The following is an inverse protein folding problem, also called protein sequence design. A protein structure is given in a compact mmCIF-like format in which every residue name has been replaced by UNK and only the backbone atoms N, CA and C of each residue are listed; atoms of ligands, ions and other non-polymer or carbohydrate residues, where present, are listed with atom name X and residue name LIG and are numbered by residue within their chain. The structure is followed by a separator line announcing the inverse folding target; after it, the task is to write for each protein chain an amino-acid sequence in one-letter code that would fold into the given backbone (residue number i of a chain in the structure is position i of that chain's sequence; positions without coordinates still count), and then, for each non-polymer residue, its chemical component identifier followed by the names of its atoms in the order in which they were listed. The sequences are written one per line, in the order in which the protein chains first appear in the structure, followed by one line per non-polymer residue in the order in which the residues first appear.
data_IF_599721885691
#
_entry.id   IF_599721885691
#
_cell.length_a   1.000
_cell.length_b   1.000
_cell.length_c   1.000
_cell.angle_alpha   90.00
_cell.angle_beta   90.00
_cell.angle_gamma   90.00
#
_symmetry.space_group_name_H-M   'P 1'
#
loop_
_entity.id
_entity.type
_entity.pdbx_description
1 polymer ?
#
# COMPACT_ATOMS: atom_id res chain seq x y z
N UNK A 1 -11.14 -18.34 4.35
CA UNK A 1 -10.04 -19.02 4.43
C UNK A 1 -8.98 -18.81 5.48
N UNK A 2 -8.88 -19.97 6.42
CA UNK A 2 -8.21 -20.24 7.20
C UNK A 2 -6.96 -20.05 6.85
N UNK A 3 -5.85 -19.69 7.73
CA UNK A 3 -4.27 -19.31 7.34
C UNK A 3 -3.82 -20.94 6.94
N UNK A 4 -3.83 -22.22 7.45
CA UNK A 4 -2.93 -23.42 7.24
C UNK A 4 -3.82 -23.51 5.59
N UNK A 5 -4.84 -23.16 5.09
CA UNK A 5 -5.00 -23.55 3.83
C UNK A 5 -4.29 -22.51 2.73
N UNK A 6 -3.49 -21.71 2.82
CA UNK A 6 -3.02 -20.57 2.25
C UNK A 6 -1.51 -21.15 0.99
N UNK A 7 -2.36 -21.78 0.06
CA UNK A 7 -0.46 -22.37 -0.68
C UNK A 7 -0.47 -21.03 -1.57
N UNK A 8 0.58 -21.53 -1.72
CA UNK A 8 1.32 -20.28 -3.40
C UNK A 8 0.70 -20.60 -4.44
N UNK A 9 0.30 -21.82 -4.51
CA UNK A 9 -0.94 -22.04 -5.93
C UNK A 9 -2.29 -21.21 -5.75
N UNK A 10 -2.81 -20.76 -4.97
CA UNK A 10 -4.06 -19.50 -5.08
C UNK A 10 -3.33 -17.94 -5.53
N UNK A 11 -4.21 -17.79 -6.41
CA UNK A 11 -3.35 -16.64 -6.82
C UNK A 11 -3.61 -15.38 -5.81
N UNK A 12 -4.90 -14.98 -4.98
CA UNK A 12 -4.45 -14.26 -3.91
C UNK A 12 -2.99 -14.17 -3.19
N UNK A 13 -2.67 -15.67 -3.07
CA UNK A 13 -1.49 -15.84 -2.13
C UNK A 13 0.12 -15.41 -2.87
N UNK A 14 -0.56 -15.53 -4.01
CA UNK A 14 0.81 -15.30 -5.14
C UNK A 14 0.88 -13.85 -5.13
N UNK A 15 0.00 -12.97 -4.94
CA UNK A 15 -0.02 -10.79 -4.97
C UNK A 15 0.42 -11.09 -3.66
N UNK A 16 0.18 -11.38 -2.82
CA UNK A 16 0.39 -10.84 -1.91
C UNK A 16 2.01 -11.67 -1.50
N UNK A 17 2.37 -12.49 -1.67
CA UNK A 17 3.88 -13.09 -1.98
C UNK A 17 4.96 -11.97 -2.82
N UNK A 18 4.14 -11.16 -4.12
CA UNK A 18 5.12 -10.46 -4.72
C UNK A 18 5.11 -8.96 -4.16
N UNK A 19 3.95 -8.42 -3.60
CA UNK A 19 4.25 -7.57 -2.80
C UNK A 19 4.44 -7.46 -1.32
N UNK A 20 4.97 -8.55 -1.00
CA UNK A 20 5.79 -9.33 0.22
C UNK A 20 7.15 -8.64 -0.18
N UNK A 21 8.18 -9.06 -1.57
CA UNK A 21 9.00 -9.09 -2.38
C UNK A 21 8.91 -7.35 -2.40
N UNK A 22 8.34 -6.71 -2.47
CA UNK A 22 8.83 -4.98 -2.67
C UNK A 22 8.89 -4.49 -1.10
N UNK A 23 8.20 -4.84 -0.40
CA UNK A 23 8.05 -4.25 0.80
C UNK A 23 10.09 -5.06 1.58
N UNK A 24 10.33 -6.01 1.01
CA UNK A 24 11.36 -6.79 1.30
C UNK A 24 12.56 -5.77 0.92
N UNK A 25 12.33 -5.51 -0.08
CA UNK A 25 13.60 -4.35 -0.46
C UNK A 25 13.30 -2.88 0.14
N UNK A 26 12.06 -2.73 0.54
CA UNK A 26 11.67 -1.42 1.24
C UNK A 26 12.48 -1.27 2.59
N UNK A 27 12.66 -2.63 3.25
CA UNK A 27 13.25 -3.07 4.52
C UNK A 27 14.37 -2.78 4.60
N UNK A 28 15.49 -3.37 3.48
CA UNK A 28 17.06 -3.42 3.09
C UNK A 28 16.71 -1.68 2.69
N UNK A 29 16.78 -1.28 1.94
CA UNK A 29 16.43 0.26 1.90
C UNK A 29 16.17 1.22 3.12
N UNK A 30 15.93 0.87 3.55
CA UNK A 30 15.29 2.15 4.87
C UNK A 30 16.19 2.82 5.63
N UNK A 31 17.47 2.64 5.41
CA UNK A 31 18.82 3.11 5.95
C UNK A 31 19.49 3.72 5.09
N UNK A 32 18.98 3.65 4.22
CA UNK A 32 19.81 4.42 3.09
C UNK A 32 19.15 5.92 2.95
N UNK A 33 20.07 6.89 2.17
CA UNK A 33 19.50 7.79 1.44
C UNK A 33 18.83 7.78 0.57
N UNK A 34 17.86 8.90 0.28
CA UNK A 34 16.62 8.51 -1.23
C UNK A 34 17.51 7.96 -2.01
N UNK A 35 18.34 9.30 -2.69
CA UNK A 35 19.12 8.84 -3.97
C UNK A 35 19.42 7.38 -3.81
N UNK A 36 20.32 6.76 -2.83
CA UNK A 36 21.20 5.61 -3.12
C UNK A 36 19.80 4.16 -2.72
N UNK A 37 18.29 5.03 -2.36
CA UNK A 37 17.24 4.01 -2.68
C UNK A 37 16.54 3.63 -3.91
N UNK A 38 16.95 4.82 -5.24
CA UNK A 38 16.34 4.33 -6.24
C UNK A 38 17.03 3.25 -7.52
N UNK A 39 18.42 2.62 -6.49
CA UNK A 39 18.73 1.75 -7.06
C UNK A 39 18.50 0.45 -6.66
N UNK A 40 18.06 0.33 -5.11
CA UNK A 40 17.60 -1.14 -5.56
C UNK A 40 15.88 -1.09 -6.02
N UNK A 41 15.08 -0.30 -5.92
CA UNK A 41 14.29 0.01 -6.45
C UNK A 41 14.43 -0.22 -8.25
N UNK A 42 15.17 0.16 -9.13
CA UNK A 42 14.97 0.21 -10.13
C UNK A 42 15.60 -1.38 -10.53
N UNK A 43 16.37 -1.80 -9.54
CA UNK A 43 16.59 -3.40 -10.05
C UNK A 43 15.50 -4.29 -9.71
N UNK A 44 14.93 -4.33 -8.29
CA UNK A 44 14.63 -5.36 -8.03
C UNK A 44 12.64 -4.95 -7.72
N UNK A 45 12.25 -4.28 -7.49
CA UNK A 45 11.27 -3.56 -7.18
C UNK A 45 10.48 -3.17 -8.52
N UNK A 46 11.29 -2.70 -9.62
CA UNK A 46 10.66 -2.84 -10.80
C UNK A 46 10.44 -3.96 -11.78
N UNK A 47 11.13 -4.69 -11.75
CA UNK A 47 10.67 -6.39 -12.15
C UNK A 47 9.51 -7.53 -11.35
N UNK A 48 9.30 -6.50 -10.13
CA UNK A 48 8.37 -7.22 -9.17
C UNK A 48 6.83 -6.45 -10.13
N UNK A 49 7.08 -5.20 -9.57
CA UNK A 49 5.68 -4.48 -10.38
C UNK A 49 5.37 -4.80 -11.66
N UNK A 50 6.26 -4.74 -12.98
CA UNK A 50 6.24 -5.68 -14.28
C UNK A 50 5.44 -7.22 -14.00
N UNK A 51 6.08 -8.26 -13.11
CA UNK A 51 5.06 -9.19 -13.09
C UNK A 51 3.72 -9.40 -11.99
N UNK A 52 3.79 -7.87 -11.31
CA UNK A 52 2.11 -8.25 -10.58
C UNK A 52 1.49 -6.82 -11.40
N UNK A 53 1.91 -6.46 -12.48
CA UNK A 53 1.12 -5.76 -13.30
C UNK A 53 0.17 -6.47 -14.64
N UNK A 54 1.33 -7.49 -15.49
CA UNK A 54 1.03 -8.23 -16.28
C UNK A 54 -0.01 -9.68 -15.44
N UNK A 55 0.35 -10.23 -14.42
CA UNK A 55 -0.76 -10.82 -13.85
C UNK A 55 -2.06 -10.26 -13.41
N UNK A 56 -1.84 -8.98 -13.15
CA UNK A 56 -3.13 -8.95 -12.81
C UNK A 56 -3.78 -8.39 -14.06
N UNK A 57 -3.40 -7.96 -14.81
CA UNK A 57 -3.99 -7.81 -16.27
C UNK A 57 -4.50 -9.06 -17.16
N UNK A 58 -3.66 -10.08 -17.06
CA UNK A 58 -4.04 -11.68 -17.70
C UNK A 58 -5.22 -12.69 -16.77
N UNK A 59 -5.61 -12.03 -15.02
CA UNK A 59 -6.20 -12.55 -14.56
C UNK A 59 -7.24 -12.04 -14.36
N UNK A 60 -7.66 -10.43 -14.70
CA UNK A 60 -8.97 -9.71 -14.25
C UNK A 60 -10.32 -10.32 -14.81
N UNK A 61 -9.83 -10.72 -16.47
CA UNK A 61 -10.83 -10.78 -17.45
C UNK A 61 -11.75 -12.88 -16.70
N UNK A 62 -10.58 -13.37 -15.96
CA UNK A 62 -11.33 -14.66 -15.03
C UNK A 62 -11.52 -14.87 -13.72
N UNK A 63 -11.64 -13.61 -13.56
CA UNK A 63 -12.01 -13.78 -12.16
C UNK A 63 -13.52 -12.93 -11.43
N UNK A 64 -13.98 -13.58 -11.02
CA UNK A 64 -15.97 -12.92 -10.66
C UNK A 64 -15.54 -11.51 -9.97
N UNK A 65 -16.48 -10.50 -10.41
CA UNK A 65 -16.60 -9.24 -10.45
C UNK A 65 -16.42 -8.74 -8.88
N UNK A 66 -17.83 -9.68 -8.63
CA UNK A 66 -18.00 -9.57 -7.15
C UNK A 66 -17.42 -10.01 -5.68
N UNK A 67 -16.55 -11.03 -6.43
CA UNK A 67 -15.67 -11.67 -5.23
C UNK A 67 -14.65 -10.46 -4.68
N UNK A 68 -14.17 -10.90 -3.46
CA UNK A 68 -13.21 -10.37 -2.60
C UNK A 68 -12.34 -10.03 -3.27
N UNK A 69 -11.33 -10.83 -4.19
CA UNK A 69 -10.27 -10.85 -5.36
C UNK A 69 -10.93 -10.06 -6.54
N UNK A 70 -12.02 -10.36 -6.76
CA UNK A 70 -11.92 -9.13 -8.21
C UNK A 70 -12.59 -7.71 -7.91
N UNK A 71 -12.93 -7.50 -6.77
CA UNK A 71 -13.09 -6.27 -6.03
C UNK A 71 -10.94 -5.78 -6.14
N UNK A 72 -10.32 -6.48 -5.14
CA UNK A 72 -9.03 -5.61 -4.58
C UNK A 72 -8.48 -5.74 -6.15
N UNK A 73 -8.10 -6.52 -7.49
CA UNK A 73 -7.46 -6.67 -8.45
C UNK A 73 -8.47 -5.16 -9.11
N UNK A 74 -9.57 -4.81 -9.14
CA UNK A 74 -9.72 -3.83 -10.29
C UNK A 74 -9.70 -2.51 -9.58
N UNK A 75 -9.48 -2.31 -8.10
CA UNK A 75 -9.32 -1.44 -7.21
C UNK A 75 -7.73 -1.01 -7.80
N UNK A 76 -6.73 -1.90 -7.48
CA UNK A 76 -5.46 -1.96 -7.63
C UNK A 76 -5.19 -1.90 -8.63
N UNK A 77 -5.60 -2.17 -10.34
CA UNK A 77 -5.69 -1.92 -11.62
C UNK A 77 -6.49 -0.30 -11.59
N UNK A 78 -7.27 0.40 -10.79
CA UNK A 78 -7.74 1.82 -11.21
C UNK A 78 -6.11 2.81 -10.33
N UNK A 79 -5.87 1.88 -9.35
CA UNK A 79 -4.85 2.67 -8.45
C UNK A 79 -2.93 2.63 -9.33
N UNK A 80 -2.83 1.63 -10.07
CA UNK A 80 -1.91 1.29 -10.59
C UNK A 80 -0.90 1.98 -11.05
N UNK A 81 -1.44 3.40 -11.60
CA UNK A 81 -0.05 4.28 -12.27
C UNK A 81 0.34 5.49 -11.28
N UNK A 82 -0.15 5.55 -10.00
CA UNK A 82 -0.06 6.13 -8.55
C UNK A 82 1.18 5.22 -8.38
N UNK A 83 0.69 3.78 -7.48
CA UNK A 83 1.22 3.05 -6.95
C UNK A 83 2.70 2.48 -7.90
N UNK A 84 2.91 2.29 -8.86
CA UNK A 84 4.58 1.75 -9.72
C UNK A 84 5.04 2.73 -9.67
N UNK A 85 5.28 4.23 -9.70
CA UNK A 85 5.81 5.37 -9.47
C UNK A 85 6.52 5.29 -8.56
N UNK A 86 6.43 5.26 -7.16
CA UNK A 86 7.27 5.39 -6.30
C UNK A 86 8.88 4.71 -5.60
N UNK A 87 9.12 3.79 -7.25
CA UNK A 87 10.65 3.51 -7.74
C UNK A 87 11.14 4.68 -8.52
N UNK A 88 10.23 5.37 -9.19
CA UNK A 88 10.48 6.40 -10.00
C UNK A 88 11.49 7.50 -9.04
N UNK A 89 10.92 7.87 -7.88
CA UNK A 89 11.73 8.75 -6.79
C UNK A 89 12.03 8.03 -5.68
N UNK A 90 13.55 8.20 -5.22
CA UNK A 90 13.53 7.43 -3.90
C UNK A 90 12.86 8.15 -2.64
N UNK A 91 12.60 9.80 -2.65
CA UNK A 91 11.99 10.09 -1.42
C UNK A 91 10.60 9.93 -1.86
N UNK A 92 9.69 8.99 -1.94
CA UNK A 92 8.45 8.82 -2.73
C UNK A 92 8.34 7.58 -1.25
N UNK A 93 7.43 7.28 -0.52
CA UNK A 93 7.05 5.63 0.65
C UNK A 93 6.45 4.95 -0.73
N UNK A 94 6.28 3.76 -0.25
CA UNK A 94 5.35 2.39 -1.01
C UNK A 94 4.23 2.40 -0.31
N UNK A 95 3.68 3.40 0.43
CA UNK A 95 2.80 3.50 1.00
C UNK A 95 2.23 4.47 1.81
N UNK A 96 0.84 4.73 2.39
CA UNK A 96 1.06 5.86 2.69
C UNK A 96 0.94 5.71 4.57
N UNK A 97 1.45 4.41 5.03
CA UNK A 97 1.55 3.85 6.56
C UNK A 97 1.84 5.32 7.69
N UNK A 98 2.92 5.95 7.19
CA UNK A 98 2.94 7.58 7.58
C UNK A 98 1.77 8.52 7.76
N UNK A 99 1.43 8.98 6.84
CA UNK A 99 0.14 9.11 6.60
C UNK A 99 -0.89 9.19 7.41
N UNK A 100 -1.32 7.68 7.38
CA UNK A 100 -2.19 7.01 8.13
C UNK A 100 -1.92 6.70 9.67
N UNK A 101 -0.38 6.57 10.45
CA UNK A 101 -0.19 6.60 11.53
C UNK A 101 -0.76 8.16 11.70
N UNK A 102 -0.19 8.93 11.66
CA UNK A 102 -0.35 10.64 11.76
C UNK A 102 -1.39 11.33 11.73
N UNK A 103 -2.69 10.62 10.89
CA UNK A 103 -4.19 11.03 11.06
C UNK A 103 -4.84 9.88 12.15
N UNK A 104 -4.16 8.85 12.22
CA UNK A 104 -4.97 8.16 13.18
C UNK A 104 -4.93 8.53 14.74
N UNK A 105 -4.23 9.30 15.74
CA UNK A 105 -4.74 9.76 16.76
C UNK A 105 -5.61 10.83 16.80
N UNK A 106 -6.07 11.73 15.57
CA UNK A 106 -7.19 12.79 15.05
C UNK A 106 -8.61 11.47 15.25
N UNK A 107 -8.55 10.44 14.61
CA UNK A 107 -9.79 9.78 13.90
C UNK A 107 -9.95 9.08 15.51
N UNK A 108 -9.08 8.48 16.08
CA UNK A 108 -9.43 8.34 17.73
C UNK A 108 -9.68 9.26 18.55
N UNK A 109 -9.28 10.26 18.97
CA UNK A 109 -9.58 11.44 19.75
C UNK A 109 -10.77 12.43 18.90
N UNK A 110 -11.13 12.14 18.19
CA UNK A 110 -12.57 13.03 17.23
C UNK A 110 -13.96 12.54 18.08
N UNK A 111 -14.57 11.61 18.40
CA UNK A 111 -15.18 10.79 19.28
C UNK A 111 -15.12 11.27 20.59
N UNK A 112 -14.29 11.69 21.34
CA UNK A 112 -14.33 11.98 22.34
C UNK A 112 -14.15 13.99 22.32
N UNK A 113 -13.84 14.67 21.32
CA UNK A 113 -14.49 15.88 21.20
C UNK A 113 -15.17 16.60 20.20
N UNK A 114 -16.56 15.60 20.23
CA UNK A 114 -18.22 16.43 19.89
C UNK A 114 -18.55 17.11 20.09
N UNK A 115 -17.88 17.75 21.59
CA UNK A 115 -18.71 18.88 21.92
C UNK A 115 -17.62 20.15 22.03
N UNK A 116 -16.36 20.10 21.09
CA UNK A 116 -15.72 20.85 21.46
C UNK A 116 -16.39 22.45 20.35
N UNK A 117 -17.07 23.34 20.95
CA UNK A 117 -18.19 24.29 20.50
C UNK A 117 -17.37 25.78 20.30
N UNK A 118 -16.14 25.78 20.56
CA UNK A 118 -15.38 27.11 20.29
C UNK A 118 -14.12 26.81 19.23
N UNK A 119 -14.07 27.57 18.37
CA UNK A 119 -12.92 27.48 17.68
C UNK A 119 -11.73 27.00 18.66
N UNK A 120 -11.26 27.99 19.30
CA UNK A 120 -9.98 26.99 20.31
C UNK A 120 -10.34 26.09 20.49
N UNK A 121 -11.47 25.51 21.02
CA UNK A 121 -11.48 23.67 21.32
C UNK A 121 -11.43 23.00 19.86
N UNK A 122 -12.00 23.48 18.75
CA UNK A 122 -11.94 22.41 17.37
C UNK A 122 -10.01 22.32 17.45
N UNK A 123 -9.35 23.86 17.26
CA UNK A 123 -8.38 24.07 16.97
C UNK A 123 -7.04 23.16 18.06
N UNK A 124 -7.78 22.92 19.20
CA UNK A 124 -6.65 22.24 20.26
C UNK A 124 -7.23 20.65 20.00
N UNK A 125 -8.09 20.68 19.35
CA UNK A 125 -8.76 19.28 19.32
C UNK A 125 -7.58 18.52 17.83
N UNK A 126 -8.00 19.39 16.74
CA UNK A 126 -7.16 19.03 15.64
C UNK A 126 -5.77 18.80 15.16
N UNK A 127 -4.88 19.43 16.24
CA UNK A 127 -3.51 19.61 16.42
C UNK A 127 -2.76 18.47 17.29
N UNK A 128 -3.13 17.44 17.27
CA UNK A 128 -2.46 16.58 17.59
C UNK A 128 -0.96 15.57 17.00
#
# INVERSE_FOLDING_TARGET
MPKAARTLDLLATRFVGLIGKLFAVEVRATKLAAQRRQRPRARYSSSVLAVVEHSMVMQLPTIVPSSLLGKALRYMRGQWPRLARYVENGNWPISNNLCENAIRPFVIGRKGWLFADTVAGAQASANL
#
